data_IF_794149918560
#
_entry.id   IF_794149918560
#
_cell.length_a   1.000
_cell.length_b   1.000
_cell.length_c   1.000
_cell.angle_alpha   90.00
_cell.angle_beta   90.00
_cell.angle_gamma   90.00
#
_symmetry.space_group_name_H-M   'P 1'
#
loop_
_entity.id
_entity.type
_entity.pdbx_description
1 polymer ?
#
# COMPACT_ATOMS: atom_id res chain seq x y z
N UNK A 1 1.90 -42.90 -7.47
CA UNK A 1 1.04 -44.08 -8.40
C UNK A 1 0.54 -44.73 -7.17
N UNK A 2 -0.30 -45.11 -6.89
CA UNK A 2 -1.37 -45.43 -6.05
C UNK A 2 -2.28 -46.89 -7.20
N UNK A 3 -2.09 -47.58 -7.87
CA UNK A 3 -2.94 -48.63 -8.64
C UNK A 3 -3.98 -49.08 -7.86
N UNK A 4 -5.35 -48.85 -8.26
CA UNK A 4 -6.37 -49.34 -7.67
C UNK A 4 -6.70 -50.77 -7.40
N UNK A 5 -6.85 -51.35 -6.41
CA UNK A 5 -7.59 -53.14 -6.13
C UNK A 5 -9.06 -52.71 -6.64
N UNK A 6 -9.42 -53.76 -7.45
CA UNK A 6 -10.94 -53.63 -7.26
C UNK A 6 -11.54 -54.26 -6.23
N UNK A 7 -12.06 -53.38 -5.51
CA UNK A 7 -13.21 -53.34 -4.62
C UNK A 7 -13.37 -54.46 -4.73
N UNK A 8 -13.28 -55.35 -3.32
CA UNK A 8 -14.32 -56.41 -2.89
C UNK A 8 -15.69 -56.60 -2.79
N UNK A 9 -16.43 -55.44 -2.66
CA UNK A 9 -17.80 -54.71 -2.88
C UNK A 9 -18.52 -55.58 -4.32
N UNK A 10 -17.68 -54.94 -5.19
CA UNK A 10 -18.46 -55.30 -6.45
C UNK A 10 -18.30 -56.88 -7.02
N UNK A 11 -17.55 -57.02 -6.71
CA UNK A 11 -17.22 -59.10 -6.23
C UNK A 11 -18.62 -59.91 -6.04
N UNK A 12 -18.94 -58.94 -4.32
CA UNK A 12 -19.92 -59.63 -3.75
C UNK A 12 -21.22 -59.62 -4.36
N UNK A 13 -21.51 -58.41 -4.67
CA UNK A 13 -22.53 -57.67 -5.57
C UNK A 13 -22.30 -58.94 -6.90
N UNK A 14 -21.72 -59.16 -7.76
CA UNK A 14 -21.41 -59.94 -8.79
C UNK A 14 -22.08 -61.57 -8.66
N UNK A 15 -21.66 -61.73 -7.32
CA UNK A 15 -21.89 -63.12 -6.86
C UNK A 15 -23.15 -63.24 -6.25
N UNK A 16 -23.80 -62.41 -5.91
CA UNK A 16 -25.21 -62.25 -5.30
C UNK A 16 -26.29 -62.06 -6.14
N UNK A 17 -25.50 -61.03 -7.64
CA UNK A 17 -26.34 -61.37 -8.49
C UNK A 17 -26.50 -62.48 -9.67
N UNK A 18 -25.65 -63.14 -9.44
CA UNK A 18 -25.23 -64.24 -10.32
C UNK A 18 -26.08 -65.12 -9.55
N UNK A 19 -26.00 -65.69 -8.37
CA UNK A 19 -27.10 -66.56 -7.63
C UNK A 19 -28.32 -65.98 -7.66
N UNK A 20 -29.03 -64.80 -7.82
CA UNK A 20 -30.37 -64.47 -8.31
C UNK A 20 -30.71 -64.86 -9.76
N UNK A 21 -29.88 -64.58 -10.66
CA UNK A 21 -30.19 -64.86 -12.08
C UNK A 21 -30.16 -66.22 -12.61
N UNK A 22 -29.87 -67.45 -11.31
CA UNK A 22 -29.96 -68.89 -12.44
C UNK A 22 -31.47 -69.51 -11.98
N UNK A 23 -32.77 -68.58 -11.46
CA UNK A 23 -34.31 -69.46 -11.71
C UNK A 23 -34.65 -68.81 -12.64
N UNK A 24 -34.68 -69.21 -14.00
CA UNK A 24 -35.27 -69.25 -14.76
C UNK A 24 -36.86 -69.95 -14.77
N UNK A 25 -37.64 -68.60 -14.73
CA UNK A 25 -39.37 -68.58 -14.11
C UNK A 25 -39.47 -66.87 -14.70
N UNK A 26 -40.91 -66.98 -15.45
CA UNK A 26 -41.16 -65.69 -15.74
C UNK A 26 -41.87 -64.80 -14.88
N UNK A 27 -41.60 -64.83 -13.40
CA UNK A 27 -42.29 -64.40 -12.24
C UNK A 27 -40.76 -63.44 -11.84
N UNK A 28 -39.85 -63.77 -11.99
CA UNK A 28 -38.14 -63.08 -11.09
C UNK A 28 -37.95 -61.96 -11.55
N UNK A 29 -37.96 -61.26 -12.36
CA UNK A 29 -37.72 -60.04 -13.04
C UNK A 29 -38.55 -58.85 -12.26
N UNK A 30 -40.22 -59.80 -12.34
CA UNK A 30 -40.90 -58.74 -11.54
C UNK A 30 -40.75 -58.70 -9.84
N UNK A 31 -40.60 -59.91 -8.86
CA UNK A 31 -40.12 -60.01 -7.75
C UNK A 31 -38.58 -58.91 -7.38
N UNK A 32 -38.08 -59.11 -8.55
CA UNK A 32 -36.66 -58.13 -7.97
C UNK A 32 -37.22 -56.59 -8.34
N UNK A 33 -37.98 -56.20 -9.32
CA UNK A 33 -38.08 -54.63 -9.24
C UNK A 33 -39.05 -54.60 -8.45
N UNK A 34 -40.04 -55.05 -8.18
CA UNK A 34 -41.14 -55.19 -6.89
C UNK A 34 -40.25 -54.76 -5.59
N UNK A 35 -39.21 -55.92 -4.89
CA UNK A 35 -38.34 -55.70 -4.07
C UNK A 35 -37.22 -54.63 -3.97
N UNK A 36 -36.63 -54.43 -5.11
CA UNK A 36 -35.76 -53.27 -5.05
C UNK A 36 -36.72 -51.30 -5.62
N UNK A 37 -37.95 -51.59 -5.78
CA UNK A 37 -38.58 -50.65 -5.81
C UNK A 37 -39.02 -50.18 -4.42
N UNK A 38 -39.36 -51.36 -3.47
CA UNK A 38 -40.28 -51.39 -2.42
C UNK A 38 -38.50 -50.97 -1.21
N UNK A 39 -37.76 -51.29 -1.91
CA UNK A 39 -36.45 -51.27 -0.67
C UNK A 39 -35.95 -49.77 -1.05
N UNK A 40 -36.31 -49.10 -2.64
CA UNK A 40 -35.47 -47.60 -2.25
C UNK A 40 -36.52 -47.04 -1.87
N UNK A 41 -37.75 -47.05 -1.95
CA UNK A 41 -39.25 -46.58 -0.87
C UNK A 41 -38.90 -46.19 0.20
N UNK A 42 -38.42 -47.20 0.93
CA UNK A 42 -38.18 -47.79 2.36
C UNK A 42 -36.87 -47.13 2.83
N UNK A 43 -35.58 -46.79 1.76
CA UNK A 43 -34.83 -46.06 2.21
C UNK A 43 -34.88 -44.71 2.08
N UNK A 44 -36.26 -43.98 1.27
CA UNK A 44 -36.50 -42.94 0.95
C UNK A 44 -37.13 -42.36 1.94
N UNK A 45 -38.33 -42.70 2.66
CA UNK A 45 -39.18 -42.62 3.60
C UNK A 45 -38.18 -42.30 5.25
N UNK A 46 -37.04 -43.36 5.17
CA UNK A 46 -36.14 -43.87 6.35
C UNK A 46 -35.69 -42.29 6.16
N UNK A 47 -34.92 -41.50 5.09
CA UNK A 47 -33.67 -40.63 5.03
C UNK A 47 -34.89 -39.47 5.40
N UNK A 48 -36.11 -39.82 4.70
CA UNK A 48 -37.29 -38.05 4.71
C UNK A 48 -36.87 -37.85 6.06
N UNK A 49 -36.74 -38.30 6.96
CA UNK A 49 -37.13 -37.91 8.57
C UNK A 49 -36.49 -37.39 9.13
N UNK A 50 -35.97 -36.06 9.88
CA UNK A 50 -35.36 -35.74 10.60
C UNK A 50 -35.59 -35.35 12.05
N UNK A 51 -35.13 -35.35 13.14
CA UNK A 51 -35.63 -34.97 14.44
C UNK A 51 -34.64 -33.61 14.70
N UNK A 52 -35.18 -32.95 14.98
CA UNK A 52 -34.69 -31.73 15.83
C UNK A 52 -34.66 -31.79 17.44
N UNK A 53 -33.84 -31.86 17.94
CA UNK A 53 -33.51 -31.61 19.19
C UNK A 53 -34.15 -30.27 20.32
N UNK A 54 -34.31 -30.53 21.28
CA UNK A 54 -34.64 -29.61 21.61
C UNK A 54 -33.63 -28.48 22.34
N UNK A 55 -33.77 -27.07 21.79
CA UNK A 55 -32.61 -26.21 21.49
C UNK A 55 -32.16 -25.74 20.89
N UNK A 56 -32.26 -26.88 19.21
CA UNK A 56 -31.86 -26.59 18.00
C UNK A 56 -33.11 -25.94 17.05
N UNK A 57 -32.68 -24.82 16.42
CA UNK A 57 -33.93 -25.00 15.15
C UNK A 57 -33.01 -25.24 13.90
N UNK A 58 -33.76 -25.81 12.81
CA UNK A 58 -33.60 -26.12 12.00
C UNK A 58 -33.67 -24.99 10.74
N UNK A 59 -33.32 -24.83 9.52
CA UNK A 59 -33.48 -24.07 8.17
C UNK A 59 -33.45 -25.38 7.10
N UNK A 60 -34.34 -25.03 6.77
CA UNK A 60 -34.46 -26.18 5.19
C UNK A 60 -33.88 -25.07 3.93
N UNK A 61 -32.93 -25.59 3.30
CA UNK A 61 -32.68 -25.01 1.89
C UNK A 61 -33.06 -25.93 1.12
N UNK A 62 -33.95 -25.01 -0.09
CA UNK A 62 -34.37 -25.84 -1.27
C UNK A 62 -33.44 -25.59 -2.40
N UNK A 63 -32.87 -26.45 -2.97
CA UNK A 63 -31.94 -26.39 -3.97
C UNK A 63 -32.75 -25.66 -5.62
N UNK A 64 -33.98 -25.51 -5.57
CA UNK A 64 -34.86 -24.80 -6.97
C UNK A 64 -34.71 -23.31 -6.42
N UNK A 65 -35.21 -23.43 -5.34
CA UNK A 65 -36.27 -22.22 -5.41
C UNK A 65 -35.72 -21.03 -4.48
N UNK A 66 -34.48 -21.45 -3.88
CA UNK A 66 -33.39 -20.47 -2.73
C UNK A 66 -34.03 -20.88 -1.54
N UNK A 67 -33.65 -19.83 0.03
CA UNK A 67 -33.99 -19.98 0.93
C UNK A 67 -35.72 -19.38 1.42
N UNK A 68 -36.48 -20.55 2.07
CA UNK A 68 -37.77 -20.01 2.63
C UNK A 68 -37.51 -19.19 3.52
N UNK A 69 -37.69 -17.84 3.49
CA UNK A 69 -37.36 -16.85 5.00
C UNK A 69 -38.86 -16.96 6.04
N UNK A 70 -39.46 -18.18 6.08
CA UNK A 70 -40.30 -18.01 6.94
C UNK A 70 -40.81 -19.57 7.20
N UNK A 71 -39.76 -20.59 7.14
CA UNK A 71 -39.81 -21.48 8.31
C UNK A 71 -38.80 -22.62 8.80
N UNK A 72 -38.16 -21.28 9.90
CA UNK A 72 -37.35 -21.49 11.25
C UNK A 72 -38.56 -23.13 12.08
N UNK A 73 -37.91 -23.98 11.82
CA UNK A 73 -39.19 -24.78 12.08
C UNK A 73 -38.35 -25.41 14.10
N UNK A 74 -39.58 -25.39 14.78
CA UNK A 74 -39.38 -25.53 16.07
C UNK A 74 -39.39 -26.99 16.29
N UNK A 75 -38.78 -27.47 17.43
CA UNK A 75 -38.10 -28.52 17.89
C UNK A 75 -39.63 -29.51 17.44
N UNK A 76 -38.70 -31.17 17.04
CA UNK A 76 -39.68 -31.83 16.45
C UNK A 76 -39.34 -32.75 15.35
N UNK A 77 -39.77 -33.64 15.02
CA UNK A 77 -39.83 -34.61 13.94
C UNK A 77 -40.14 -33.96 12.56
N UNK A 78 -39.45 -33.39 11.86
CA UNK A 78 -39.41 -33.16 9.84
C UNK A 78 -39.35 -33.79 8.92
N UNK A 79 -40.47 -33.35 8.20
CA UNK A 79 -40.31 -34.33 7.00
C UNK A 79 -39.25 -33.62 6.08
N UNK A 80 -38.54 -34.12 5.42
CA UNK A 80 -37.96 -33.45 4.40
C UNK A 80 -37.35 -33.98 3.03
N UNK A 81 -37.22 -34.21 1.58
CA UNK A 81 -37.17 -34.30 0.33
C UNK A 81 -35.57 -34.42 0.23
N UNK A 82 -34.74 -35.98 0.28
CA UNK A 82 -33.69 -36.09 0.63
C UNK A 82 -32.94 -35.67 -0.28
N UNK A 83 -33.25 -35.24 -1.51
CA UNK A 83 -32.62 -34.74 -3.00
C UNK A 83 -32.69 -33.21 -3.30
N UNK A 84 -33.69 -32.89 -3.07
CA UNK A 84 -33.99 -30.84 -2.69
C UNK A 84 -34.00 -30.49 -2.03
N UNK A 85 -33.86 -31.01 -0.50
CA UNK A 85 -33.58 -30.66 0.30
C UNK A 85 -32.39 -30.68 1.80
N UNK A 86 -31.80 -29.98 2.01
CA UNK A 86 -30.39 -29.99 2.84
C UNK A 86 -31.19 -29.00 4.38
N UNK A 87 -31.16 -29.95 5.57
CA UNK A 87 -31.33 -29.07 6.85
C UNK A 87 -29.49 -28.42 7.16
N UNK A 88 -29.78 -27.59 7.37
CA UNK A 88 -28.74 -26.85 8.58
C UNK A 88 -29.37 -26.57 9.94
N UNK A 89 -28.84 -27.68 10.86
CA UNK A 89 -28.95 -27.58 11.80
C UNK A 89 -28.17 -26.64 12.89
N UNK A 90 -28.35 -25.17 13.27
CA UNK A 90 -27.89 -24.49 14.39
C UNK A 90 -28.37 -24.56 15.94
N UNK A 91 -27.48 -24.31 16.51
CA UNK A 91 -27.57 -24.27 18.42
C UNK A 91 -27.97 -22.90 18.45
N UNK A 92 -29.01 -22.80 18.68
CA UNK A 92 -29.22 -21.14 19.62
C UNK A 92 -29.16 -21.17 21.04
N UNK A 93 -28.92 -22.34 21.49
CA UNK A 93 -28.64 -22.27 22.70
C UNK A 93 -27.45 -21.80 22.96
N UNK A 94 -26.15 -22.07 22.48
CA UNK A 94 -25.40 -21.84 23.22
C UNK A 94 -24.93 -20.59 23.29
N UNK A 95 -24.77 -19.41 22.51
CA UNK A 95 -24.33 -18.41 23.09
C UNK A 95 -25.14 -17.47 22.98
N UNK A 96 -26.30 -17.33 21.75
CA UNK A 96 -27.24 -16.35 22.40
C UNK A 96 -27.77 -15.86 23.24
N UNK A 97 -28.55 -16.92 24.17
CA UNK A 97 -29.02 -16.55 25.39
C UNK A 97 -27.82 -15.78 26.31
N UNK A 98 -26.57 -15.90 26.50
CA UNK A 98 -25.67 -16.00 27.47
C UNK A 98 -25.44 -14.76 26.66
N UNK A 99 -25.19 -14.49 25.42
CA UNK A 99 -25.19 -12.89 24.95
C UNK A 99 -25.79 -12.02 25.46
N UNK A 100 -27.23 -12.77 25.47
CA UNK A 100 -28.75 -11.40 25.57
C UNK A 100 -29.07 -11.29 27.13
N UNK A 101 -28.40 -12.26 27.99
CA UNK A 101 -28.67 -12.08 29.43
C UNK A 101 -27.33 -11.10 30.05
N UNK A 102 -26.02 -11.44 29.09
CA UNK A 102 -24.98 -10.46 29.93
C UNK A 102 -24.81 -9.27 29.06
N UNK A 103 -24.98 -8.72 27.62
CA UNK A 103 -25.43 -7.27 27.27
C UNK A 103 -26.62 -6.53 27.06
N UNK A 104 -27.76 -7.43 27.27
CA UNK A 104 -28.57 -6.80 27.23
C UNK A 104 -29.32 -6.38 25.70
N UNK A 105 -30.54 -6.13 25.23
CA UNK A 105 -30.99 -5.36 23.86
C UNK A 105 -29.92 -4.20 23.41
N UNK A 106 -29.65 -3.35 24.48
CA UNK A 106 -28.97 -2.27 23.85
C UNK A 106 -27.16 -2.43 23.75
N UNK A 107 -26.81 -4.16 22.87
CA UNK A 107 -25.49 -4.24 22.81
C UNK A 107 -24.69 -3.45 22.18
N UNK A 108 -24.95 -3.56 20.77
CA UNK A 108 -24.82 -2.53 19.94
C UNK A 108 -24.65 -1.10 20.25
N UNK A 109 -25.38 -0.44 21.00
CA UNK A 109 -25.01 0.97 21.02
C UNK A 109 -24.03 0.90 22.18
N UNK A 110 -24.06 -0.25 23.54
CA UNK A 110 -23.08 -0.19 24.49
C UNK A 110 -21.33 -0.72 24.27
N UNK A 111 -21.65 -2.01 23.67
CA UNK A 111 -20.17 -3.08 23.50
C UNK A 111 -19.53 -2.69 22.13
N UNK A 112 -20.30 -1.81 21.28
CA UNK A 112 -19.40 -1.84 19.69
C UNK A 112 -18.54 -0.69 20.17
N UNK A 113 -19.30 0.29 20.49
CA UNK A 113 -18.24 1.67 20.76
C UNK A 113 -17.54 1.02 22.01
N UNK A 114 -17.30 0.31 22.67
CA UNK A 114 -16.31 -0.08 23.59
C UNK A 114 -15.17 -0.66 23.37
N UNK A 115 -15.48 -1.93 22.38
CA UNK A 115 -14.03 -2.44 21.43
C UNK A 115 -14.09 -1.63 20.74
N UNK A 116 -14.55 -0.78 20.28
CA UNK A 116 -13.94 0.21 18.50
C UNK A 116 -13.39 1.42 19.86
N UNK A 117 -13.52 1.70 21.00
CA UNK A 117 -12.39 2.76 21.64
C UNK A 117 -11.11 1.90 22.27
N UNK A 118 -11.29 0.56 22.51
CA UNK A 118 -10.61 0.15 23.52
C UNK A 118 -8.86 0.20 22.55
N UNK A 119 -9.86 -1.00 21.34
CA UNK A 119 -8.58 -1.46 20.26
C UNK A 119 -8.11 -0.22 19.37
N UNK A 120 -8.89 0.87 19.31
CA UNK A 120 -8.05 2.15 18.76
C UNK A 120 -7.10 2.70 19.43
N UNK A 121 -7.48 2.78 20.71
CA UNK A 121 -6.39 2.96 21.77
C UNK A 121 -5.04 2.67 21.86
N UNK A 122 -5.67 1.17 21.80
CA UNK A 122 -4.41 0.25 21.94
C UNK A 122 -3.54 0.47 20.63
N UNK A 123 -4.43 0.52 19.64
CA UNK A 123 -3.15 0.47 18.09
C UNK A 123 -2.49 2.00 18.01
N UNK A 124 -3.29 3.05 18.30
CA UNK A 124 -2.65 4.29 17.94
C UNK A 124 -1.68 4.62 19.14
N UNK A 125 -1.86 4.36 20.41
CA UNK A 125 -0.76 4.15 21.06
C UNK A 125 0.63 3.07 20.28
N UNK A 126 1.11 2.19 19.44
CA UNK A 126 1.68 1.78 19.37
C UNK A 126 2.55 2.47 17.75
N UNK A 127 1.88 3.53 17.18
CA UNK A 127 2.19 3.95 16.39
C UNK A 127 2.77 5.44 16.45
N UNK A 128 3.70 6.28 15.84
CA UNK A 128 4.08 7.63 15.78
C UNK A 128 3.01 8.43 15.07
N UNK A 129 2.23 9.78 15.23
CA UNK A 129 1.37 10.15 14.23
C UNK A 129 1.78 9.97 12.97
N UNK A 130 2.90 10.36 12.89
CA UNK A 130 3.35 10.38 11.43
C UNK A 130 2.91 9.30 10.71
N UNK A 131 3.82 7.90 11.24
CA UNK A 131 3.06 6.92 10.55
C UNK A 131 1.28 6.28 10.38
N UNK A 132 0.69 6.79 11.25
CA UNK A 132 -0.91 7.00 11.32
C UNK A 132 -1.25 7.67 9.74
N UNK A 133 -0.46 8.59 9.28
CA UNK A 133 -0.52 8.79 8.13
C UNK A 133 -0.04 8.46 6.75
N UNK A 134 1.20 8.24 7.47
CA UNK A 134 1.87 7.66 5.63
C UNK A 134 1.45 5.99 5.72
N UNK A 135 1.47 5.28 6.96
CA UNK A 135 1.33 4.02 6.69
C UNK A 135 -0.28 3.60 7.45
N UNK A 136 -1.54 4.43 6.62
CA UNK A 136 -2.53 4.53 7.36
C UNK A 136 -3.46 2.83 6.53
N UNK A 137 -3.00 2.57 5.63
CA UNK A 137 -2.91 0.98 5.19
C UNK A 137 -2.61 -0.01 6.03
N UNK A 138 -1.45 -0.18 6.69
CA UNK A 138 -0.75 -0.89 7.53
C UNK A 138 -1.77 -0.79 9.12
N UNK A 139 -1.78 0.19 9.87
CA UNK A 139 -2.54 1.17 10.66
C UNK A 139 -4.09 0.21 10.79
N UNK A 140 -4.83 0.48 9.44
CA UNK A 140 -6.23 -0.10 9.13
C UNK A 140 -6.51 -1.30 8.81
N UNK A 141 -5.34 -2.38 8.62
CA UNK A 141 -5.43 -3.52 8.37
C UNK A 141 -5.62 -4.39 9.89
N UNK A 142 -4.25 -3.75 10.78
CA UNK A 142 -4.30 -4.30 11.76
C UNK A 142 -5.51 -4.08 13.23
N UNK A 143 -6.08 -2.48 13.15
CA UNK A 143 -7.38 -1.97 13.65
C UNK A 143 -8.08 -3.11 13.31
N UNK A 144 -8.24 -3.97 12.01
CA UNK A 144 -9.50 -4.72 11.68
C UNK A 144 -9.01 -5.88 12.12
N UNK A 145 -8.06 -6.48 12.39
CA UNK A 145 -7.77 -7.86 12.87
C UNK A 145 -7.95 -7.60 14.21
N UNK A 146 -7.40 -6.72 14.93
CA UNK A 146 -7.57 -6.41 16.70
C UNK A 146 -9.10 -6.76 16.96
N UNK A 147 -10.08 -5.71 16.27
CA UNK A 147 -11.26 -5.86 16.15
C UNK A 147 -11.79 -7.18 15.99
N UNK A 148 -11.69 -7.97 14.74
CA UNK A 148 -11.98 -9.15 14.97
C UNK A 148 -11.67 -10.08 16.18
N UNK A 149 -10.68 -10.17 16.46
CA UNK A 149 -10.66 -11.16 17.91
C UNK A 149 -11.24 -10.49 18.59
N UNK A 150 -11.43 -8.96 19.38
CA UNK A 150 -11.96 -8.94 20.13
C UNK A 150 -13.30 -8.87 20.07
N UNK A 151 -13.99 -8.96 19.06
CA UNK A 151 -15.44 -8.94 18.86
C UNK A 151 -15.83 -10.46 18.79
N UNK A 152 -14.77 -11.51 18.73
CA UNK A 152 -15.06 -12.93 19.58
C UNK A 152 -15.05 -13.58 20.70
N UNK A 153 -14.34 -12.57 21.63
CA UNK A 153 -14.96 -12.03 23.37
C UNK A 153 -15.91 -12.49 23.45
N UNK A 154 -16.83 -11.46 22.90
CA UNK A 154 -18.20 -11.03 23.13
C UNK A 154 -19.11 -12.04 22.32
N UNK A 155 -18.76 -13.10 21.86
CA UNK A 155 -19.14 -13.63 20.97
C UNK A 155 -20.12 -13.15 19.42
N UNK A 156 -19.60 -11.74 19.29
CA UNK A 156 -20.25 -10.71 17.85
C UNK A 156 -19.00 -10.86 16.44
N UNK A 157 -20.19 -11.70 15.56
CA UNK A 157 -19.46 -11.76 14.48
C UNK A 157 -18.71 -10.37 13.51
N UNK A 158 -18.24 -9.55 13.19
CA UNK A 158 -17.95 -8.77 12.34
C UNK A 158 -17.94 -9.40 10.78
N UNK A 159 -18.63 -8.64 9.56
CA UNK A 159 -18.70 -8.59 8.46
C UNK A 159 -17.17 -7.86 7.90
N UNK A 160 -17.21 -6.72 8.05
CA UNK A 160 -16.16 -6.04 7.46
C UNK A 160 -16.05 -4.18 8.20
N UNK A 161 -14.87 -3.93 8.74
CA UNK A 161 -15.10 -2.88 9.49
C UNK A 161 -14.07 -1.50 8.39
N UNK A 162 -14.42 -0.09 7.74
CA UNK A 162 -13.58 0.47 7.45
C UNK A 162 -13.57 1.78 8.28
N UNK A 163 -12.56 2.45 8.26
CA UNK A 163 -12.20 3.73 8.85
C UNK A 163 -12.32 4.74 8.16
N UNK A 164 -13.48 5.51 8.40
CA UNK A 164 -14.10 6.65 7.58
C UNK A 164 -13.13 7.84 7.48
N UNK A 165 -12.76 8.55 8.81
CA UNK A 165 -11.70 9.82 8.63
C UNK A 165 -10.69 9.53 9.97
N UNK A 166 -9.67 9.88 9.69
CA UNK A 166 -8.60 9.99 11.19
C UNK A 166 -8.25 11.38 11.25
N UNK A 167 -8.80 12.13 12.49
CA UNK A 167 -8.94 13.30 12.75
C UNK A 167 -7.47 13.30 14.18
N UNK A 168 -6.67 14.83 13.89
CA UNK A 168 -5.91 14.69 15.04
C UNK A 168 -6.09 15.80 15.86
N UNK A 169 -6.02 16.43 16.84
CA UNK A 169 -6.14 17.17 17.48
C UNK A 169 -5.59 18.87 16.77
N UNK A 170 -6.33 19.80 16.83
CA UNK A 170 -5.24 20.86 16.32
C UNK A 170 -3.63 20.99 17.13
N UNK A 171 -3.68 21.31 17.84
CA UNK A 171 -2.40 21.21 18.65
C UNK A 171 -1.58 20.10 18.42
N UNK A 172 -1.40 19.04 18.18
CA UNK A 172 -1.27 17.85 17.36
C UNK A 172 -0.25 18.30 16.12
N UNK A 173 -1.33 18.72 15.49
CA UNK A 173 -1.30 19.25 14.06
C UNK A 173 -0.14 20.06 13.85
N UNK A 174 -0.39 20.99 14.47
CA UNK A 174 0.35 22.10 14.89
C UNK A 174 1.98 22.29 15.02
N UNK A 175 1.90 20.64 16.12
CA UNK A 175 3.46 20.78 17.01
C UNK A 175 4.32 19.90 15.70
N UNK A 176 3.28 19.13 15.12
CA UNK A 176 3.66 18.34 13.28
C UNK A 176 4.52 19.22 12.49
N UNK A 177 3.49 19.94 12.14
CA UNK A 177 3.65 21.37 11.18
C UNK A 177 4.95 21.94 11.65
N UNK A 178 5.03 22.72 12.91
CA UNK A 178 6.16 23.39 13.38
C UNK A 178 7.64 22.27 13.84
N UNK A 179 7.54 21.27 13.75
CA UNK A 179 8.51 19.79 13.66
C UNK A 179 9.31 20.22 12.34
N UNK A 180 8.16 19.90 11.42
CA UNK A 180 8.56 19.79 9.74
C UNK A 180 9.12 20.96 9.37
N UNK A 181 8.75 22.42 10.02
CA UNK A 181 9.22 23.87 9.59
C UNK A 181 10.93 24.04 10.17
N UNK A 182 10.89 23.02 11.53
CA UNK A 182 12.34 23.07 12.25
C UNK A 182 13.35 22.20 11.47
N UNK A 183 12.90 20.93 11.28
CA UNK A 183 13.33 20.06 10.30
C UNK A 183 14.08 21.00 9.22
N UNK A 184 13.07 21.14 8.41
CA UNK A 184 13.46 22.21 6.90
C UNK A 184 14.70 23.43 7.03
N UNK A 185 14.13 24.21 7.88
CA UNK A 185 14.86 24.95 8.46
C UNK A 185 16.11 24.53 9.01
N UNK A 186 16.77 23.50 9.66
CA UNK A 186 18.36 22.71 10.20
C UNK A 186 18.78 22.39 8.73
N UNK A 187 17.51 21.66 7.59
CA UNK A 187 18.21 21.37 6.72
C UNK A 187 18.38 22.27 5.71
N UNK A 188 18.04 23.35 5.47
CA UNK A 188 18.23 24.42 4.72
C UNK A 188 19.61 25.22 5.30
N UNK A 189 19.75 25.42 6.59
CA UNK A 189 21.09 25.98 7.21
C UNK A 189 21.87 25.33 6.91
N UNK A 190 22.18 23.82 6.75
CA UNK A 190 23.19 22.91 6.48
C UNK A 190 23.30 23.19 5.09
N UNK A 191 22.46 23.49 4.39
CA UNK A 191 22.96 23.27 2.57
C UNK A 191 23.54 24.65 2.58
N UNK A 192 22.77 25.99 2.99
CA UNK A 192 23.32 27.08 3.17
C UNK A 192 25.43 26.94 3.39
N UNK A 193 25.46 26.38 4.64
CA UNK A 193 26.72 25.99 4.84
C UNK A 193 27.79 25.97 3.97
N UNK A 194 27.04 24.67 3.53
CA UNK A 194 27.98 23.88 2.19
C UNK A 194 27.93 24.31 1.20
N UNK A 195 27.01 25.38 0.47
CA UNK A 195 27.14 26.29 -0.30
C UNK A 195 28.18 27.09 0.17
N UNK A 196 27.98 28.04 0.76
CA UNK A 196 29.23 28.67 1.15
C UNK A 196 30.76 28.17 1.19
N UNK A 197 30.69 26.78 1.37
CA UNK A 197 32.20 26.25 1.39
C UNK A 197 32.26 26.51 0.11
N UNK A 198 31.71 25.82 -0.91
CA UNK A 198 31.45 25.59 -2.38
C UNK A 198 32.49 26.70 -3.00
N UNK A 199 31.68 27.63 -2.93
CA UNK A 199 31.59 29.21 -3.07
C UNK A 199 33.31 29.74 -2.63
N UNK A 200 33.64 29.28 -1.37
CA UNK A 200 34.56 29.73 -0.70
C UNK A 200 36.01 29.27 -1.64
N UNK A 201 35.63 27.44 -1.76
CA UNK A 201 36.46 27.17 -2.56
C UNK A 201 36.82 27.63 -3.94
N UNK A 202 36.01 27.38 -4.46
CA UNK A 202 35.51 28.13 -6.18
C UNK A 202 36.81 29.37 -6.38
N UNK A 203 36.46 30.40 -5.31
CA UNK A 203 36.99 31.81 -5.00
C UNK A 203 38.74 31.75 -5.24
N UNK A 204 38.73 30.50 -4.21
CA UNK A 204 40.46 30.24 -3.72
C UNK A 204 41.01 29.55 -5.02
N UNK A 205 40.65 28.62 -5.29
CA UNK A 205 41.14 27.95 -7.00
C UNK A 205 40.71 28.47 -7.82
N UNK A 206 40.52 29.94 -8.17
CA UNK A 206 40.02 30.49 -9.22
C UNK A 206 41.42 31.79 -9.00
N UNK A 207 41.11 32.23 -7.77
CA UNK A 207 42.43 33.28 -7.06
C UNK A 207 43.91 32.08 -7.60
N UNK A 208 44.03 31.38 -6.96
CA UNK A 208 45.23 30.57 -7.41
C UNK A 208 45.26 30.29 -8.72
N UNK A 209 44.57 29.88 -9.69
CA UNK A 209 44.55 29.77 -11.25
C UNK A 209 45.04 30.81 -12.20
N UNK A 210 44.39 32.30 -11.04
CA UNK A 210 44.62 33.85 -12.22
C UNK A 210 45.96 34.28 -11.30
N UNK A 211 46.87 34.00 -10.12
CA UNK A 211 48.25 34.28 -9.72
C UNK A 211 49.27 33.12 -10.26
N UNK A 212 48.82 32.14 -10.31
CA UNK A 212 49.37 31.23 -11.50
C UNK A 212 49.73 31.65 -13.21
N UNK A 213 48.39 31.49 -13.46
CA UNK A 213 48.75 32.34 -15.15
C UNK A 213 49.26 33.79 -14.98
N UNK A 214 49.12 34.49 -14.00
CA UNK A 214 49.36 35.83 -14.03
C UNK A 214 51.56 35.91 -13.88
N UNK A 215 51.31 34.71 -13.41
CA UNK A 215 53.03 34.49 -13.20
C UNK A 215 53.60 34.48 -14.60
N UNK A 216 52.80 33.19 -15.32
CA UNK A 216 53.48 32.34 -16.23
C UNK A 216 53.30 33.59 -17.22
N UNK A 217 52.00 34.30 -17.45
CA UNK A 217 51.77 35.48 -18.12
C UNK A 217 53.41 36.77 -18.59
N UNK A 218 53.68 36.71 -16.93
CA UNK A 218 54.94 37.81 -16.93
C UNK A 218 55.97 37.30 -17.26
N UNK A 219 56.33 35.67 -16.90
CA UNK A 219 57.73 35.03 -17.10
C UNK A 219 57.36 35.30 -18.80
N UNK A 220 56.38 34.90 -19.75
CA UNK A 220 56.54 35.43 -21.36
C UNK A 220 56.22 36.33 -21.79
N UNK A 221 55.92 37.39 -21.06
CA UNK A 221 56.35 39.09 -21.34
C UNK A 221 57.18 39.19 -21.32
N UNK A 222 58.33 38.84 -19.72
CA UNK A 222 60.06 39.44 -20.18
C UNK A 222 60.53 38.72 -20.68
N UNK A 223 60.07 37.67 -21.42
CA UNK A 223 61.30 37.19 -22.41
C UNK A 223 60.77 37.55 -24.17
N UNK A 224 59.71 38.30 -24.27
CA UNK A 224 59.27 39.24 -25.47
C UNK A 224 58.55 40.01 -25.54
N UNK A 225 59.32 41.17 -25.50
CA UNK A 225 58.38 42.62 -25.04
C UNK A 225 57.52 43.25 -25.82
N UNK A 226 57.50 42.86 -27.27
CA UNK A 226 57.04 42.67 -28.38
C UNK A 226 55.21 42.03 -28.24
N UNK A 227 55.30 41.43 -27.03
CA UNK A 227 53.85 40.50 -26.87
C UNK A 227 52.86 41.90 -26.14
N UNK A 228 53.45 42.64 -25.06
CA UNK A 228 52.52 43.84 -24.79
C UNK A 228 52.10 44.58 -25.79
N UNK A 229 52.72 44.69 -27.20
CA UNK A 229 52.41 45.63 -27.90
C UNK A 229 51.49 45.26 -28.62
N UNK A 230 51.44 44.42 -28.41
CA UNK A 230 50.60 43.18 -29.80
C UNK A 230 49.13 43.07 -29.02
N UNK A 231 49.45 42.84 -27.88
CA UNK A 231 48.11 42.37 -26.42
C UNK A 231 47.31 44.03 -26.57
N UNK A 232 48.24 45.12 -26.50
CA UNK A 232 47.84 46.37 -26.26
C UNK A 232 46.92 46.94 -27.59
N UNK A 233 47.44 46.38 -29.04
CA UNK A 233 46.75 46.46 -30.45
C UNK A 233 45.42 46.06 -30.42
N UNK A 234 45.33 44.74 -29.93
CA UNK A 234 44.08 43.56 -29.76
C UNK A 234 43.15 44.46 -28.83
N UNK A 235 43.72 45.01 -27.63
CA UNK A 235 42.95 45.44 -26.63
C UNK A 235 42.38 46.55 -27.68
N UNK A 236 42.95 47.96 -28.02
CA UNK A 236 42.27 48.90 -28.58
C UNK A 236 41.36 48.62 -29.77
N UNK A 237 42.07 47.65 -30.48
CA UNK A 237 40.70 47.06 -31.63
C UNK A 237 39.63 46.28 -31.31
N UNK A 238 39.28 45.35 -30.36
CA UNK A 238 38.22 45.12 -29.02
C UNK A 238 37.34 46.45 -28.76
N UNK A 239 37.87 47.00 -27.88
CA UNK A 239 37.14 48.29 -27.45
C UNK A 239 36.73 49.24 -28.63
N UNK A 240 37.34 49.64 -29.38
CA UNK A 240 37.15 49.79 -30.76
C UNK A 240 35.97 49.40 -31.40
N UNK A 241 35.67 48.30 -31.58
CA UNK A 241 34.47 47.18 -32.24
C UNK A 241 33.31 47.12 -31.17
N UNK A 242 33.70 47.03 -29.75
CA UNK A 242 32.18 47.20 -28.88
C UNK A 242 32.06 48.71 -29.19
N UNK A 243 32.68 49.50 -28.79
CA UNK A 243 32.44 50.72 -28.95
C UNK A 243 31.41 51.23 -30.58
N UNK A 244 31.86 51.01 -31.57
CA UNK A 244 31.53 51.12 -32.56
C UNK A 244 30.22 50.24 -32.60
N UNK A 245 30.05 49.71 -32.34
CA UNK A 245 28.44 48.59 -32.14
C UNK A 245 27.43 49.01 -30.84
N UNK A 246 28.19 49.84 -30.06
CA UNK A 246 27.10 50.33 -28.61
C UNK A 246 26.09 51.32 -29.39
N UNK A 247 24.96 51.41 -29.04
CA UNK A 247 24.05 52.33 -29.41
C UNK A 247 24.76 53.61 -28.70
N UNK A 248 24.86 53.86 -27.61
CA UNK A 248 25.11 54.85 -26.61
C UNK A 248 26.06 55.94 -27.50
N UNK A 249 25.91 56.74 -27.85
CA UNK A 249 26.87 57.81 -28.56
C UNK A 249 27.98 58.50 -27.44
N UNK A 250 28.58 58.11 -26.82
CA UNK A 250 28.99 58.86 -25.78
C UNK A 250 31.00 59.29 -26.57
N UNK A 251 31.07 60.52 -26.35
CA UNK A 251 32.35 61.09 -26.96
C UNK A 251 33.28 60.90 -25.61
N UNK A 252 34.00 59.82 -25.50
CA UNK A 252 35.26 59.30 -24.91
C UNK A 252 36.59 59.70 -26.06
N UNK A 253 37.55 60.10 -25.20
CA UNK A 253 38.69 60.55 -25.67
C UNK A 253 39.42 59.59 -26.43
N UNK A 254 40.16 60.13 -27.35
CA UNK A 254 41.08 58.71 -27.55
C UNK A 254 42.34 58.05 -26.35
N UNK A 255 43.01 58.72 -25.54
CA UNK A 255 43.81 58.87 -24.87
C UNK A 255 42.83 57.95 -23.61
N UNK A 256 41.71 58.40 -23.05
CA UNK A 256 41.37 57.47 -22.29
C UNK A 256 40.73 56.03 -22.86
N UNK A 257 41.12 55.05 -24.41
CA UNK A 257 40.55 54.21 -24.45
C UNK A 257 41.49 53.76 -24.87
N UNK A 258 43.05 54.19 -24.58
CA UNK A 258 44.25 53.32 -25.17
C UNK A 258 44.13 53.16 -26.90
N UNK A 259 43.23 54.27 -27.44
CA UNK A 259 43.44 54.27 -28.63
C UNK A 259 44.63 54.91 -29.59
N UNK A 260 45.40 55.86 -28.53
CA UNK A 260 46.55 56.30 -28.83
C UNK A 260 48.11 55.35 -29.13
N UNK A 261 48.06 55.30 -30.10
CA UNK A 261 49.42 54.26 -30.74
C UNK A 261 50.79 54.81 -30.71
N UNK A 262 50.60 56.50 -30.87
CA UNK A 262 52.26 56.94 -30.94
C UNK A 262 51.84 57.60 -29.90
N UNK A 263 51.88 57.18 -28.57
CA UNK A 263 52.07 58.04 -27.36
C UNK A 263 53.84 57.50 -26.95
N UNK A 264 54.47 58.45 -26.31
CA UNK A 264 55.99 57.77 -25.92
C UNK A 264 55.67 57.05 -24.65
N UNK A 265 54.69 56.49 -24.22
CA UNK A 265 54.30 55.49 -23.04
C UNK A 265 53.93 54.11 -23.76
N UNK A 266 54.07 53.91 -25.21
CA UNK A 266 53.82 53.19 -25.84
C UNK A 266 55.23 52.60 -26.26
N UNK A 267 56.26 53.00 -26.27
CA UNK A 267 57.74 52.57 -26.84
C UNK A 267 58.42 52.82 -24.98
N UNK A 268 58.15 53.15 -23.64
CA UNK A 268 58.80 53.36 -23.34
C UNK A 268 58.88 51.89 -22.15
N UNK A 269 57.85 51.19 -22.30
CA UNK A 269 57.14 50.45 -21.47
C UNK A 269 58.22 49.26 -21.96
N UNK A 270 58.96 48.91 -23.35
CA UNK A 270 59.55 48.03 -23.92
C UNK A 270 61.38 48.03 -23.23
N UNK A 271 61.58 49.29 -22.64
CA UNK A 271 62.69 49.66 -22.27
C UNK A 271 62.67 49.39 -20.36
N UNK A 272 62.95 48.31 -19.92
CA UNK A 272 62.88 48.14 -18.73
C UNK A 272 64.27 49.26 -18.15
N UNK A 273 63.62 50.57 -17.52
CA UNK A 273 64.25 51.80 -17.40
C UNK A 273 65.69 51.13 -15.96
N UNK A 274 66.59 50.79 -15.89
CA UNK A 274 67.02 50.86 -14.61
C UNK A 274 66.53 51.95 -13.57
#
# INVERSE_FOLDING_TARGET
MANKEPNRFLTNLRDLASRMSGAGGKGAGIGLKLLIGAGALAYGVKEATFTVDGGQRAIIFNRIGGMQMDTVLAEGLHFRIPWIQYPIIYDIRANLPAMYQQLGKDYDERVLPSIVNEVLKSVVAKFNASQLITQRAQVSLLIRRELFERAKDFNIILDDVAITELSFSREYTAAVEAKQVAQQEAQRAQFYVEKAKQDQRHKIIQAEGEAEAAKMLGQAVTKNPGYLKLRRIRAAQAIAKTVATSQNKVYLSADNLVLNLQDDSFNNLSLGKK
#
